data_IF_401731825028
#
_entry.id   IF_401731825028
#
_cell.length_a   1.000
_cell.length_b   1.000
_cell.length_c   1.000
_cell.angle_alpha   90.00
_cell.angle_beta   90.00
_cell.angle_gamma   90.00
#
_symmetry.space_group_name_H-M   'P 1'
#
loop_
_entity.id
_entity.type
_entity.pdbx_description
1 polymer ?
#
# COMPACT_ATOMS: atom_id res chain seq x y z
N UNK A 1 9.42 27.85 -3.72
CA UNK A 1 9.89 26.23 -3.72
C UNK A 1 9.63 25.49 -5.20
N UNK A 2 10.28 24.65 -5.81
CA UNK A 2 10.59 24.09 -6.62
C UNK A 2 10.48 22.74 -6.63
N UNK A 3 9.59 21.53 -7.54
CA UNK A 3 9.46 20.33 -7.21
C UNK A 3 9.02 19.90 -8.69
N UNK A 4 10.14 19.29 -9.18
CA UNK A 4 9.92 18.37 -10.63
C UNK A 4 9.62 16.84 -10.03
N UNK A 5 8.29 16.49 -11.35
CA UNK A 5 7.90 14.75 -11.06
C UNK A 5 9.41 14.07 -11.33
N UNK A 6 10.89 14.18 -11.82
CA UNK A 6 11.26 13.23 -11.78
C UNK A 6 11.95 14.24 -10.67
N UNK A 7 12.09 14.85 -9.94
CA UNK A 7 12.98 15.10 -9.04
C UNK A 7 11.98 14.26 -7.52
N UNK A 8 10.90 13.98 -7.93
CA UNK A 8 10.24 13.33 -7.01
C UNK A 8 10.38 11.68 -7.26
N UNK A 9 10.07 11.19 -8.38
CA UNK A 9 10.32 9.99 -8.70
C UNK A 9 11.63 8.90 -8.42
N UNK A 10 12.79 10.27 -8.52
CA UNK A 10 13.78 9.61 -7.81
C UNK A 10 14.06 9.46 -6.76
N UNK A 11 13.38 10.56 -6.18
CA UNK A 11 13.27 10.32 -4.15
C UNK A 11 12.49 8.84 -3.53
N UNK A 12 11.71 8.33 -4.53
CA UNK A 12 10.99 7.32 -4.34
C UNK A 12 12.01 6.08 -4.36
N UNK A 13 13.27 6.09 -5.38
CA UNK A 13 14.21 4.39 -5.36
C UNK A 13 15.01 4.47 -4.46
N UNK A 14 14.62 5.10 -3.34
CA UNK A 14 15.26 4.66 -1.99
C UNK A 14 16.48 4.10 -1.81
N UNK A 15 16.98 2.99 -1.35
CA UNK A 15 18.24 2.71 -1.03
C UNK A 15 19.66 2.40 -2.45
N UNK A 16 18.69 1.67 -3.53
CA UNK A 16 19.22 1.67 -4.80
C UNK A 16 20.12 2.71 -4.95
N UNK A 17 20.36 3.95 -4.71
CA UNK A 17 21.63 4.61 -5.11
C UNK A 17 22.59 4.19 -4.05
N UNK A 18 22.20 3.99 -3.10
CA UNK A 18 23.53 3.82 -1.78
C UNK A 18 24.11 2.40 -2.51
N UNK A 19 23.32 1.16 -2.80
CA UNK A 19 23.84 0.02 -3.52
C UNK A 19 24.28 0.20 -5.14
N UNK A 20 24.14 1.14 -5.61
CA UNK A 20 25.10 1.58 -6.97
C UNK A 20 26.29 2.04 -6.51
N UNK A 21 26.34 3.12 -5.64
CA UNK A 21 27.54 4.00 -4.94
C UNK A 21 28.29 3.53 -4.91
N UNK A 22 28.23 1.87 -3.88
CA UNK A 22 28.93 1.29 -3.23
C UNK A 22 29.58 0.38 -3.78
N UNK A 23 29.23 -0.24 -4.61
CA UNK A 23 29.45 -1.44 -5.61
C UNK A 23 29.55 -1.60 -7.22
N UNK A 24 28.46 -0.39 -7.23
CA UNK A 24 28.13 -0.21 -8.67
C UNK A 24 27.09 -1.59 -8.77
N UNK A 25 26.56 -2.10 -8.17
CA UNK A 25 25.29 -2.89 -8.52
C UNK A 25 24.33 -2.55 -9.07
N UNK A 26 23.14 -3.23 -10.08
CA UNK A 26 22.29 -2.82 -10.97
C UNK A 26 21.14 -3.64 -10.15
N UNK A 27 20.37 -3.34 -9.45
CA UNK A 27 19.31 -4.13 -8.79
C UNK A 27 17.99 -4.74 -9.72
N UNK A 28 18.21 -5.77 -10.27
CA UNK A 28 16.95 -6.48 -11.42
C UNK A 28 15.72 -6.29 -11.10
N UNK A 29 14.64 -6.80 -11.85
CA UNK A 29 13.38 -6.97 -10.86
C UNK A 29 13.59 -8.37 -10.65
N UNK A 30 13.17 -8.37 -9.38
CA UNK A 30 12.89 -9.59 -8.80
C UNK A 30 11.39 -10.38 -8.02
N UNK A 31 10.29 -9.46 -8.99
CA UNK A 31 9.15 -10.07 -8.45
C UNK A 31 8.42 -9.03 -7.68
N UNK A 32 7.75 -9.89 -6.53
CA UNK A 32 6.94 -9.66 -5.19
C UNK A 32 7.06 -9.34 -3.65
N UNK A 33 8.65 -9.16 -4.20
CA UNK A 33 9.41 -9.60 -2.67
C UNK A 33 10.36 -7.96 -2.53
N UNK A 34 11.08 -8.07 -0.99
CA UNK A 34 12.16 -6.71 -1.36
C UNK A 34 12.92 -7.20 -1.10
N UNK A 35 13.64 -6.87 -1.52
CA UNK A 35 15.65 -7.82 -1.35
C UNK A 35 16.57 -7.46 -0.62
N UNK A 36 15.83 -6.06 -0.27
CA UNK A 36 16.75 -5.84 1.42
C UNK A 36 15.98 -6.75 2.82
N UNK A 37 15.15 -7.00 2.60
CA UNK A 37 14.24 -7.71 3.59
C UNK A 37 14.19 -9.47 3.26
N UNK A 38 14.18 -10.13 4.25
CA UNK A 38 13.74 -11.65 4.09
C UNK A 38 12.98 -11.81 5.37
N UNK A 39 11.59 -11.95 5.54
CA UNK A 39 10.59 -12.36 4.29
C UNK A 39 9.91 -10.78 4.26
N UNK A 40 9.75 -10.40 3.05
CA UNK A 40 8.67 -9.05 2.94
C UNK A 40 8.43 -9.06 1.35
N UNK A 41 7.04 -10.14 1.29
CA UNK A 41 6.64 -10.55 0.30
C UNK A 41 5.12 -10.70 0.10
N UNK A 42 4.44 -10.53 -0.82
CA UNK A 42 3.11 -11.45 -1.07
C UNK A 42 3.47 -12.58 -1.79
N UNK A 43 2.19 -13.50 -1.05
CA UNK A 43 2.96 -15.10 -0.89
C UNK A 43 1.05 -15.40 -1.49
N UNK A 44 1.03 -16.59 -2.16
CA UNK A 44 -0.20 -17.04 -2.87
C UNK A 44 -0.97 -17.92 -2.08
N UNK A 45 -2.36 -17.67 -1.51
CA UNK A 45 -3.34 -18.56 -0.89
C UNK A 45 -4.69 -19.42 -1.77
N UNK A 46 -5.02 -20.01 -1.31
CA UNK A 46 -5.51 -20.93 -1.95
C UNK A 46 -7.41 -20.09 -3.03
N UNK A 47 -7.80 -18.97 -1.93
CA UNK A 47 -8.62 -18.35 -2.92
C UNK A 47 -7.99 -16.67 -2.67
N UNK A 48 -6.60 -16.08 -2.53
CA UNK A 48 -5.84 -14.97 -3.38
C UNK A 48 -4.78 -14.75 -2.64
N UNK A 49 -4.15 -13.80 -2.23
CA UNK A 49 -2.78 -13.72 -1.87
C UNK A 49 -2.69 -12.59 -0.34
N UNK A 50 -1.68 -13.08 0.04
CA UNK A 50 -1.13 -12.27 1.67
C UNK A 50 0.06 -12.08 2.01
N UNK A 51 0.33 -10.77 2.11
CA UNK A 51 1.36 -9.99 2.30
C UNK A 51 2.04 -10.47 3.84
N UNK A 52 3.29 -10.99 3.68
CA UNK A 52 3.81 -11.31 5.10
C UNK A 52 4.55 -10.48 5.46
N UNK A 53 5.19 -9.77 6.39
CA UNK A 53 6.45 -8.79 6.79
C UNK A 53 6.99 -9.69 8.21
N UNK A 54 8.34 -10.44 7.52
CA UNK A 54 9.31 -10.55 8.80
C UNK A 54 10.84 -10.10 8.41
N UNK A 55 10.40 -8.94 8.38
CA UNK A 55 12.18 -7.81 8.12
C UNK A 55 13.09 -8.08 9.50
N UNK A 56 12.98 -8.22 10.81
CA UNK A 56 13.91 -8.66 11.14
C UNK A 56 13.48 -9.79 12.09
N UNK A 57 14.90 -10.35 13.29
CA UNK A 57 15.04 -11.92 13.90
C UNK A 57 13.88 -11.84 14.03
N UNK A 58 13.83 -11.16 15.00
CA UNK A 58 12.28 -11.67 16.22
C UNK A 58 10.99 -12.42 15.36
N UNK A 59 10.59 -11.48 14.07
CA UNK A 59 9.92 -11.84 13.53
C UNK A 59 9.79 -12.66 12.16
N UNK A 60 11.30 -12.97 12.35
CA UNK A 60 11.66 -14.06 11.26
C UNK A 60 11.21 -15.28 11.99
N UNK A 61 11.88 -15.49 13.49
CA UNK A 61 11.58 -16.85 14.16
C UNK A 61 9.97 -17.19 14.34
N UNK A 62 9.58 -15.96 14.53
CA UNK A 62 7.54 -16.24 14.75
C UNK A 62 7.44 -16.60 13.44
N UNK A 63 7.25 -16.43 12.07
CA UNK A 63 6.81 -17.00 10.81
C UNK A 63 7.25 -18.19 11.14
N UNK A 64 8.90 -18.65 11.13
CA UNK A 64 9.22 -20.28 10.96
C UNK A 64 8.52 -21.24 12.22
N UNK A 65 7.99 -20.85 13.53
CA UNK A 65 7.33 -21.49 14.61
C UNK A 65 6.32 -21.47 14.22
N UNK A 66 5.46 -20.52 13.46
CA UNK A 66 4.34 -20.53 12.94
C UNK A 66 4.20 -21.69 11.73
N UNK A 67 5.02 -21.60 11.03
CA UNK A 67 5.08 -22.35 9.95
C UNK A 67 5.27 -24.55 10.34
N UNK A 68 5.93 -24.69 11.55
CA UNK A 68 6.48 -25.49 12.08
C UNK A 68 5.70 -26.11 13.01
N UNK A 69 4.66 -25.45 13.17
CA UNK A 69 3.13 -26.60 13.96
C UNK A 69 2.56 -27.37 13.03
N UNK A 70 2.76 -26.76 11.67
CA UNK A 70 2.32 -27.79 10.53
C UNK A 70 3.06 -28.62 9.70
N UNK A 71 4.43 -28.33 10.12
CA UNK A 71 5.63 -28.22 9.52
C UNK A 71 7.11 -28.47 9.81
N UNK A 72 6.87 -29.38 11.16
CA UNK A 72 8.17 -29.58 11.80
C UNK A 72 9.67 -29.27 10.98
N UNK A 73 9.99 -30.34 9.92
CA UNK A 73 10.89 -30.57 9.31
C UNK A 73 11.10 -29.19 8.59
N UNK A 74 10.33 -28.43 8.02
CA UNK A 74 10.71 -27.05 7.36
C UNK A 74 11.19 -25.65 8.75
N UNK A 75 10.86 -25.31 9.31
CA UNK A 75 11.21 -24.92 10.22
C UNK A 75 12.71 -25.04 10.74
N UNK A 76 12.57 -26.57 11.63
CA UNK A 76 14.14 -27.08 11.77
C UNK A 76 15.31 -26.65 10.92
N UNK A 77 14.99 -27.19 9.34
CA UNK A 77 15.52 -26.58 8.15
C UNK A 77 16.17 -25.39 8.14
N UNK A 78 15.09 -24.56 8.06
CA UNK A 78 15.35 -22.96 7.91
C UNK A 78 15.89 -22.47 9.33
N UNK A 79 15.33 -22.28 10.60
CA UNK A 79 15.86 -22.39 11.89
C UNK A 79 17.23 -22.44 12.29
N UNK A 80 17.51 -23.68 11.85
CA UNK A 80 19.02 -24.54 12.21
C UNK A 80 20.36 -23.79 11.36
N UNK A 81 19.58 -23.41 10.11
CA UNK A 81 20.88 -23.04 9.14
C UNK A 81 21.64 -21.85 10.08
N UNK A 82 22.57 -22.21 10.09
CA UNK A 82 23.99 -21.24 10.78
C UNK A 82 23.64 -19.49 10.44
N UNK A 83 23.49 -19.72 8.67
CA UNK A 83 23.62 -18.95 8.08
C UNK A 83 22.05 -17.91 7.52
N UNK A 84 21.00 -18.54 8.11
CA UNK A 84 19.84 -17.86 8.19
C UNK A 84 19.40 -17.28 9.58
N UNK A 85 20.41 -17.09 10.78
CA UNK A 85 20.23 -16.71 12.17
C UNK A 85 20.05 -15.40 11.80
N UNK A 86 20.95 -14.54 10.87
CA UNK A 86 20.77 -12.78 11.02
C UNK A 86 20.13 -12.10 9.45
N UNK A 87 19.71 -11.22 10.10
CA UNK A 87 19.14 -10.51 8.81
C UNK A 87 20.11 -10.16 7.47
N UNK A 88 21.14 -10.07 7.63
CA UNK A 88 21.90 -9.75 6.63
C UNK A 88 22.34 -10.96 6.18
N UNK A 89 22.59 -12.40 6.49
CA UNK A 89 22.81 -13.99 6.43
C UNK A 89 22.13 -14.19 5.17
N UNK A 90 20.49 -13.98 5.34
CA UNK A 90 19.37 -13.88 4.75
C UNK A 90 19.28 -13.44 3.28
N UNK A 91 19.73 -12.26 2.95
CA UNK A 91 19.88 -11.26 2.12
C UNK A 91 20.34 -12.22 0.41
N UNK A 92 21.22 -13.30 0.64
CA UNK A 92 21.72 -13.56 -0.66
C UNK A 92 20.22 -14.34 -1.67
N UNK A 93 20.64 -13.88 -2.71
CA UNK A 93 19.00 -14.14 -3.58
C UNK A 93 18.73 -15.79 -3.40
N UNK A 94 19.76 -16.32 -3.44
CA UNK A 94 18.94 -18.07 -3.46
C UNK A 94 18.66 -18.46 -1.76
N UNK A 95 19.07 -17.76 -0.89
CA UNK A 95 18.34 -18.01 0.32
C UNK A 95 16.83 -17.37 0.36
N UNK A 96 16.61 -16.09 -0.33
CA UNK A 96 15.43 -15.30 -0.55
C UNK A 96 14.44 -16.18 -1.01
N UNK A 97 14.64 -16.95 -2.34
CA UNK A 97 14.08 -17.86 -3.11
C UNK A 97 13.66 -18.94 -2.07
N UNK A 98 14.42 -19.62 -1.24
CA UNK A 98 14.17 -20.64 -0.62
C UNK A 98 13.31 -20.47 0.48
N UNK A 99 13.62 -19.54 1.17
CA UNK A 99 12.38 -19.31 2.11
C UNK A 99 11.07 -18.19 1.77
N UNK A 100 11.28 -17.71 0.87
CA UNK A 100 9.93 -17.45 0.04
C UNK A 100 9.18 -18.80 -0.69
N UNK A 101 9.55 -19.84 -1.22
CA UNK A 101 9.23 -20.87 -1.73
C UNK A 101 8.53 -21.81 -0.71
N UNK A 102 9.12 -21.90 0.72
CA UNK A 102 8.88 -22.89 1.67
C UNK A 102 7.34 -22.34 2.01
N UNK A 103 7.62 -20.61 1.91
CA UNK A 103 6.69 -20.24 2.68
C UNK A 103 5.42 -20.24 1.90
N UNK A 104 5.63 -20.29 0.93
CA UNK A 104 4.51 -20.30 -0.39
C UNK A 104 3.80 -21.70 -0.60
N UNK A 105 4.76 -22.76 -0.51
CA UNK A 105 4.31 -24.51 -0.53
C UNK A 105 3.44 -24.39 1.19
N UNK A 106 3.79 -23.79 1.96
CA UNK A 106 2.99 -23.84 3.92
C UNK A 106 1.33 -23.23 3.11
N UNK A 107 1.75 -21.90 2.48
CA UNK A 107 0.01 -21.17 2.27
C UNK A 107 -1.01 -22.06 0.70
N UNK A 108 -0.10 -22.76 -0.06
CA UNK A 108 -1.02 -22.79 -0.64
C UNK A 108 -2.66 -23.25 -0.78
N UNK A 109 -2.47 -24.36 0.32
CA UNK A 109 -3.98 -25.12 0.60
C UNK A 109 -4.56 -24.25 1.50
N UNK A 110 -4.01 -23.20 1.97
CA UNK A 110 -4.60 -22.21 3.47
C UNK A 110 -5.27 -21.05 2.67
N UNK A 111 -6.45 -20.88 2.92
CA UNK A 111 -6.95 -19.78 2.54
C UNK A 111 -6.59 -18.58 3.10
N UNK A 112 -6.56 -16.90 2.40
CA UNK A 112 -6.17 -16.12 3.14
C UNK A 112 -6.40 -15.99 4.83
N UNK A 113 -8.00 -16.02 5.29
CA UNK A 113 -8.09 -16.24 6.78
C UNK A 113 -7.25 -16.54 7.62
N UNK A 114 -7.58 -17.98 7.01
CA UNK A 114 -6.74 -18.95 7.60
C UNK A 114 -5.34 -19.00 7.97
N UNK A 115 -5.17 -18.30 7.10
CA UNK A 115 -3.10 -18.16 6.90
C UNK A 115 -2.84 -16.82 8.06
N UNK A 116 -3.51 -15.92 7.48
CA UNK A 116 -3.70 -15.07 9.06
C UNK A 116 -3.90 -14.78 10.09
N UNK A 117 -4.95 -15.35 10.35
CA UNK A 117 -4.98 -16.16 11.61
C UNK A 117 -4.24 -16.74 12.61
N UNK A 118 -3.30 -17.99 11.78
CA UNK A 118 -2.17 -18.65 12.35
C UNK A 118 -0.84 -17.59 12.71
N UNK A 119 -0.60 -16.60 11.44
CA UNK A 119 0.55 -15.94 11.50
C UNK A 119 0.07 -14.70 12.86
N UNK A 120 -0.63 -14.34 12.73
CA UNK A 120 -1.30 -13.01 13.47
C UNK A 120 -1.10 -13.23 15.31
N UNK A 121 -1.63 -15.12 15.06
CA UNK A 121 -1.15 -15.37 16.55
C UNK A 121 -0.24 -15.30 17.50
N UNK A 122 0.80 -15.49 16.48
CA UNK A 122 2.27 -15.59 16.81
C UNK A 122 2.37 -14.29 16.54
N UNK A 123 2.05 -12.94 16.28
CA UNK A 123 2.24 -11.59 16.31
C UNK A 123 3.07 -11.28 14.93
N UNK A 124 2.90 -12.21 14.14
CA UNK A 124 3.67 -12.04 12.67
C UNK A 124 2.30 -10.98 11.75
N UNK A 125 3.28 -9.80 11.71
CA UNK A 125 2.68 -8.81 10.65
C UNK A 125 2.37 -9.96 9.26
N UNK A 126 0.91 -9.72 9.51
CA UNK A 126 0.54 -10.16 7.88
C UNK A 126 -1.00 -9.18 7.37
N UNK A 127 -1.46 -9.01 6.32
CA UNK A 127 -2.75 -9.23 6.08
C UNK A 127 -2.86 -9.94 4.46
N UNK A 128 -4.01 -9.77 4.60
CA UNK A 128 -5.14 -10.72 2.95
C UNK A 128 -4.82 -9.23 1.87
N UNK A 129 -4.36 -9.49 0.95
CA UNK A 129 -4.34 -8.45 -0.02
C UNK A 129 -6.19 -8.53 -0.43
N UNK A 130 -6.39 -7.33 -0.51
CA UNK A 130 -8.01 -6.75 -0.66
C UNK A 130 -8.10 -6.42 -1.78
N UNK A 131 -9.48 -6.55 -2.28
CA UNK A 131 -10.18 -6.22 -3.44
C UNK A 131 -10.98 -5.26 -2.91
N UNK A 132 -11.05 -4.16 -3.99
CA UNK A 132 -11.92 -2.42 -3.74
C UNK A 132 -13.40 -2.79 -3.11
N UNK A 133 -14.05 -4.06 -3.36
CA UNK A 133 -15.22 -4.43 -3.01
C UNK A 133 -15.34 -4.73 -1.67
N UNK A 134 -14.06 -5.78 -1.21
CA UNK A 134 -13.58 -6.33 -0.03
C UNK A 134 -13.51 -4.62 1.32
N UNK A 135 -12.38 -4.30 0.57
CA UNK A 135 -12.27 -2.77 1.69
C UNK A 135 -13.30 -1.93 1.58
N UNK A 136 -14.40 -2.01 1.10
CA UNK A 136 -15.40 -1.02 0.74
C UNK A 136 -16.53 -1.93 1.98
N UNK A 137 -16.40 -3.15 2.26
CA UNK A 137 -17.04 -3.57 3.21
C UNK A 137 -17.11 -3.82 4.22
N UNK A 138 -15.23 -4.05 5.01
CA UNK A 138 -14.44 -3.62 5.44
C UNK A 138 -14.75 -3.23 7.04
N UNK A 139 -15.35 -3.64 8.55
CA UNK A 139 -15.52 -3.08 8.92
C UNK A 139 -15.12 -1.65 9.83
N UNK A 140 -13.53 -1.96 10.04
CA UNK A 140 -12.80 -1.02 10.54
C UNK A 140 -12.69 -0.08 9.77
N UNK A 141 -12.62 -0.03 8.04
CA UNK A 141 -13.00 1.63 7.34
C UNK A 141 -14.56 2.16 7.70
N UNK A 142 -15.31 1.10 7.44
CA UNK A 142 -16.95 1.86 7.96
C UNK A 142 -16.86 2.45 9.26
N UNK A 143 -16.07 1.86 10.40
CA UNK A 143 -16.39 2.53 11.54
C UNK A 143 -15.88 3.91 11.74
N UNK A 144 -14.31 3.69 11.13
CA UNK A 144 -13.35 5.05 11.28
C UNK A 144 -14.49 5.93 9.62
N UNK A 145 -15.11 5.83 8.99
CA UNK A 145 -15.40 6.65 8.15
C UNK A 145 -14.86 7.26 7.01
N UNK A 146 -13.78 5.73 6.51
CA UNK A 146 -12.86 6.51 5.29
C UNK A 146 -13.30 6.25 4.10
N UNK A 147 -14.78 5.88 4.10
CA UNK A 147 -15.42 6.35 2.76
C UNK A 147 -17.06 6.71 3.29
N UNK A 148 -17.55 7.83 1.77
CA UNK A 148 -18.49 8.38 2.34
C UNK A 148 -19.06 8.55 0.78
N UNK A 149 -20.54 8.89 0.77
CA UNK A 149 -21.65 8.89 -0.33
C UNK A 149 -21.30 10.27 -0.84
N UNK A 150 -21.33 10.99 -2.00
CA UNK A 150 -21.41 12.51 -2.03
C UNK A 150 -22.63 12.55 -3.23
N UNK A 151 -22.78 13.65 -3.08
CA UNK A 151 -24.03 13.44 -4.43
C UNK A 151 -23.21 14.85 -5.64
N UNK A 152 -22.75 13.88 -6.49
CA UNK A 152 -22.61 14.74 -7.65
C UNK A 152 -22.53 14.77 -8.94
N UNK A 153 -22.82 16.17 -9.47
CA UNK A 153 -23.70 16.86 -10.66
C UNK A 153 -23.68 16.34 -11.61
N UNK A 154 -22.95 14.93 -12.15
CA UNK A 154 -22.58 14.71 -13.40
C UNK A 154 -22.94 13.30 -12.73
N UNK A 155 -22.94 12.34 -11.80
CA UNK A 155 -23.00 10.91 -12.19
C UNK A 155 -24.14 10.33 -10.74
N UNK A 156 -24.54 11.58 -9.96
CA UNK A 156 -25.62 11.25 -8.96
C UNK A 156 -24.67 11.19 -8.15
N UNK A 157 -25.23 9.89 -6.77
CA UNK A 157 -24.48 9.27 -5.98
C UNK A 157 -22.90 8.45 -6.16
N UNK A 158 -22.04 9.21 -5.56
CA UNK A 158 -20.61 8.69 -5.71
C UNK A 158 -19.98 8.29 -4.79
N UNK A 159 -19.61 6.69 -4.19
CA UNK A 159 -19.07 6.75 -3.02
C UNK A 159 -17.39 7.00 -3.53
N UNK A 160 -16.75 7.43 -2.43
CA UNK A 160 -15.36 8.27 -2.37
C UNK A 160 -14.48 8.09 -1.23
N UNK A 161 -13.49 7.83 -0.51
CA UNK A 161 -12.46 8.41 0.29
C UNK A 161 -12.56 9.70 0.64
N UNK A 162 -12.87 9.08 1.65
CA UNK A 162 -12.80 10.35 2.69
C UNK A 162 -11.61 11.09 3.28
N UNK A 163 -11.55 12.26 4.09
CA UNK A 163 -10.81 12.62 4.10
C UNK A 163 -9.70 11.39 5.34
N UNK A 164 -8.41 11.22 4.89
CA UNK A 164 -7.53 10.27 5.39
C UNK A 164 -6.89 11.68 7.41
N UNK A 165 -7.50 12.50 7.27
CA UNK A 165 -7.09 13.41 8.13
C UNK A 165 -8.14 13.64 9.35
N UNK A 166 -8.31 13.11 10.36
CA UNK A 166 -9.73 13.19 11.20
C UNK A 166 -9.06 14.44 12.39
N UNK A 167 -9.59 15.66 12.01
CA UNK A 167 -9.10 16.84 12.79
C UNK A 167 -10.26 17.11 14.04
N UNK A 168 -9.97 16.33 15.56
CA UNK A 168 -11.33 16.83 15.87
C UNK A 168 -12.00 18.03 15.81
N UNK A 169 -11.42 19.18 16.18
CA UNK A 169 -12.35 20.55 16.34
C UNK A 169 -12.48 20.76 14.65
N UNK A 170 -11.59 20.70 13.96
CA UNK A 170 -11.74 20.78 12.51
C UNK A 170 -11.61 19.52 11.42
N UNK A 171 -12.87 18.52 11.21
CA UNK A 171 -12.80 17.38 10.68
C UNK A 171 -12.54 18.04 8.90
N UNK A 172 -11.60 17.29 8.04
CA UNK A 172 -11.40 17.40 7.20
C UNK A 172 -13.24 16.76 6.20
N UNK A 173 -13.54 17.54 5.15
CA UNK A 173 -14.78 17.10 4.33
C UNK A 173 -14.57 16.61 3.26
N UNK A 174 -15.17 15.89 2.22
CA UNK A 174 -15.35 15.58 0.89
C UNK A 174 -16.52 16.71 0.77
N UNK A 175 -16.23 18.28 0.01
CA UNK A 175 -17.69 18.48 -0.70
C UNK A 175 -18.16 18.18 -1.77
N UNK A 176 -17.22 18.01 -2.97
CA UNK A 176 -18.07 17.43 -3.99
C UNK A 176 -16.92 16.74 -4.75
N UNK A 177 -16.65 15.90 -5.58
CA UNK A 177 -15.75 14.52 -6.13
C UNK A 177 -15.48 15.14 -7.40
N UNK A 178 -16.41 15.69 -8.89
CA UNK A 178 -15.62 16.09 -9.96
C UNK A 178 -16.81 17.62 -10.27
N UNK A 179 -16.05 18.55 -11.33
CA UNK A 179 -17.30 19.05 -11.20
C UNK A 179 -16.62 19.75 -13.21
N UNK A 180 -17.67 19.67 -13.76
CA UNK A 180 -17.39 20.34 -15.25
C UNK A 180 -16.33 21.40 -15.52
N UNK A 181 -15.51 21.50 -16.26
CA UNK A 181 -14.90 22.54 -16.23
C UNK A 181 -15.80 24.32 -16.49
N UNK A 182 -15.65 25.01 -15.39
CA UNK A 182 -15.87 26.54 -15.56
C UNK A 182 -17.20 26.15 -14.59
N UNK A 183 -17.31 25.26 -14.17
CA UNK A 183 -18.57 24.95 -13.03
C UNK A 183 -18.27 25.96 -11.93
N UNK A 184 -17.56 26.13 -11.63
CA UNK A 184 -17.43 27.69 -10.62
C UNK A 184 -16.71 28.81 -10.92
N UNK A 185 -16.85 28.99 -12.33
CA UNK A 185 -16.18 30.02 -12.81
C UNK A 185 -17.29 31.73 -12.01
N UNK A 186 -18.36 31.29 -12.25
CA UNK A 186 -18.97 32.71 -11.77
C UNK A 186 -18.54 32.92 -9.78
N UNK A 187 -19.00 31.86 -9.14
CA UNK A 187 -18.38 32.10 -7.77
C UNK A 187 -17.41 32.45 -7.27
N UNK A 188 -16.16 31.90 -8.56
CA UNK A 188 -14.97 32.09 -8.09
C UNK A 188 -13.75 33.49 -8.62
N UNK A 189 -14.52 33.67 -9.53
CA UNK A 189 -13.92 35.09 -10.44
C UNK A 189 -14.64 36.23 -9.21
N UNK A 190 -16.40 36.33 -9.35
CA UNK A 190 -16.84 36.84 -8.23
C UNK A 190 -16.17 37.49 -7.11
N UNK A 191 -16.21 36.18 -6.25
CA UNK A 191 -16.09 35.80 -4.72
C UNK A 191 -13.93 36.22 -4.20
N UNK A 192 -13.49 35.78 -5.53
CA UNK A 192 -11.87 36.28 -5.48
C UNK A 192 -11.19 37.14 -6.01
N UNK A 193 -12.02 37.60 -7.10
CA UNK A 193 -11.23 38.31 -7.76
C UNK A 193 -12.25 39.99 -7.70
N UNK A 194 -13.32 40.24 -7.57
CA UNK A 194 -14.55 40.67 -7.42
C UNK A 194 -14.95 41.00 -9.14
N UNK A 195 -14.77 40.11 -10.25
CA UNK A 195 -15.06 40.58 -11.70
C UNK A 195 -17.02 40.78 -10.95
N UNK A 196 -17.72 41.72 -12.19
CA UNK A 196 -18.98 41.90 -12.10
C UNK A 196 -19.75 40.90 -13.12
N UNK A 197 -20.48 40.54 -13.39
CA UNK A 197 -21.22 39.78 -14.43
C UNK A 197 -20.97 39.94 -15.67
N UNK A 198 -20.98 41.40 -15.92
CA UNK A 198 -20.67 42.13 -17.26
C UNK A 198 -18.98 41.78 -17.81
N UNK A 199 -18.18 41.79 -17.22
CA UNK A 199 -16.62 41.21 -16.91
C UNK A 199 -16.33 40.19 -17.46
N UNK A 200 -17.26 39.49 -16.42
CA UNK A 200 -17.21 37.80 -16.91
C UNK A 200 -17.85 37.36 -18.31
N UNK A 201 -18.83 38.16 -18.36
CA UNK A 201 -19.85 37.75 -19.63
C UNK A 201 -18.78 37.92 -21.17
N UNK A 202 -18.23 38.99 -20.83
CA UNK A 202 -17.06 39.58 -21.95
C UNK A 202 -16.24 38.46 -21.82
N UNK A 203 -15.59 37.66 -21.00
CA UNK A 203 -14.36 37.37 -20.58
C UNK A 203 -14.72 35.91 -21.86
N UNK A 204 -16.13 35.59 -20.99
CA UNK A 204 -16.66 34.25 -22.08
C UNK A 204 -16.44 34.19 -23.52
N UNK A 205 -17.08 35.55 -24.01
CA UNK A 205 -16.92 35.55 -25.71
C UNK A 205 -15.67 35.57 -26.03
N UNK A 206 -14.82 36.25 -25.24
CA UNK A 206 -13.43 36.22 -25.99
C UNK A 206 -12.90 34.73 -25.46
N UNK A 207 -13.43 34.03 -24.95
CA UNK A 207 -12.70 32.20 -24.85
C UNK A 207 -11.70 32.42 -23.80
N UNK A 208 -11.73 33.47 -22.80
CA UNK A 208 -10.68 33.49 -21.92
C UNK A 208 -11.30 32.33 -20.28
N UNK A 209 -12.46 32.46 -20.39
CA UNK A 209 -13.19 31.51 -19.21
C UNK A 209 -14.32 30.92 -19.45
#
# INVERSE_FOLDING_TARGET
VEATAAAGVMRILDYNWAWYGVDGSIRPRYGNWDLAICIYAVNPCKDGQIMVGGGHDRLWYRIWRTVGKDRPEVEQHIVEDPNMREVTARLPHYKQVETYTSLCEWMKDSTRSEAETKLQAEEVASGGVSFIDEVCEFPHYKYRGHMEVIDDVLYGKVLIGSSAFLGQRTPGRVKWVGRPTGYDNEDAYRRLIGLTKAEMDNLKEKGVI
#
